data_IF_183357567351
#
_entry.id   IF_183357567351
#
_cell.length_a   1.000
_cell.length_b   1.000
_cell.length_c   1.000
_cell.angle_alpha   90.00
_cell.angle_beta   90.00
_cell.angle_gamma   90.00
#
_symmetry.space_group_name_H-M   'P 1'
#
loop_
_entity.id
_entity.type
_entity.pdbx_description
1 polymer ?
#
# COMPACT_ATOMS: atom_id res chain seq x y z
N UNK A 1 -69.19 -3.49 -1.86
CA UNK A 1 -69.70 -5.17 -1.67
C UNK A 1 -70.83 -5.45 -1.87
N UNK A 2 -71.10 -6.05 -3.26
CA UNK A 2 -70.62 -7.44 -3.32
C UNK A 2 -69.87 -8.06 -4.71
N UNK A 3 -70.11 -9.08 -4.84
CA UNK A 3 -69.73 -10.25 -6.34
C UNK A 3 -68.49 -9.91 -7.26
N UNK A 4 -67.72 -10.75 -7.86
CA UNK A 4 -67.82 -12.34 -7.59
C UNK A 4 -66.36 -12.79 -9.05
N UNK A 5 -66.03 -14.22 -8.35
CA UNK A 5 -65.12 -14.76 -8.31
C UNK A 5 -65.03 -15.16 -10.37
N UNK A 6 -63.62 -15.91 -10.66
CA UNK A 6 -63.72 -17.61 -10.96
C UNK A 6 -62.99 -17.20 -12.59
N UNK A 7 -61.54 -17.44 -12.43
CA UNK A 7 -60.81 -17.82 -13.67
C UNK A 7 -60.83 -19.08 -14.48
N UNK A 8 -60.17 -18.78 -15.49
CA UNK A 8 -59.15 -19.87 -16.18
C UNK A 8 -60.38 -20.71 -17.40
N UNK A 9 -59.96 -21.02 -18.58
CA UNK A 9 -58.27 -21.42 -19.12
C UNK A 9 -57.79 -20.25 -20.45
N UNK A 10 -56.56 -21.07 -20.75
CA UNK A 10 -55.90 -20.98 -22.46
C UNK A 10 -56.39 -22.13 -23.17
N UNK A 11 -57.10 -21.95 -24.57
CA UNK A 11 -55.22 -22.49 -25.26
C UNK A 11 -54.90 -22.05 -26.59
N UNK A 12 -53.92 -22.48 -27.15
CA UNK A 12 -53.49 -22.94 -29.06
C UNK A 12 -53.29 -21.18 -29.56
N UNK A 13 -52.17 -21.56 -30.06
CA UNK A 13 -51.14 -22.10 -31.29
C UNK A 13 -51.91 -21.88 -32.49
N UNK A 14 -51.27 -21.31 -33.63
CA UNK A 14 -51.06 -21.73 -35.06
C UNK A 14 -49.85 -20.78 -35.62
N UNK A 15 -48.94 -21.63 -35.96
CA UNK A 15 -47.81 -21.31 -36.80
C UNK A 15 -47.88 -20.81 -38.69
N UNK A 16 -46.94 -19.97 -39.20
CA UNK A 16 -47.12 -19.85 -40.45
C UNK A 16 -45.70 -19.27 -41.05
N UNK A 17 -44.91 -19.96 -42.28
CA UNK A 17 -43.63 -20.11 -42.48
C UNK A 17 -43.30 -19.15 -44.13
N UNK A 18 -41.97 -19.26 -44.53
CA UNK A 18 -42.10 -18.67 -46.17
C UNK A 18 -41.61 -17.32 -46.33
N UNK A 19 -40.87 -16.99 -47.07
CA UNK A 19 -39.75 -17.90 -48.00
C UNK A 19 -38.67 -16.64 -48.44
N UNK A 20 -37.14 -17.17 -48.11
CA UNK A 20 -36.11 -17.15 -49.18
C UNK A 20 -35.97 -16.62 -50.23
N UNK A 21 -35.30 -15.73 -50.43
CA UNK A 21 -34.25 -15.62 -51.76
C UNK A 21 -32.72 -15.83 -51.92
N UNK A 22 -31.97 -16.32 -52.61
CA UNK A 22 -30.56 -16.30 -52.20
C UNK A 22 -29.74 -15.53 -53.61
N UNK A 23 -28.49 -14.73 -53.18
CA UNK A 23 -26.90 -14.35 -53.85
C UNK A 23 -26.39 -14.36 -52.95
N UNK A 24 -25.43 -15.06 -53.90
CA UNK A 24 -23.89 -15.45 -53.26
C UNK A 24 -22.89 -14.80 -53.64
N UNK A 25 -21.51 -14.68 -52.81
CA UNK A 25 -20.46 -13.92 -53.49
C UNK A 25 -19.99 -12.43 -53.15
N UNK A 26 -18.61 -12.73 -52.49
CA UNK A 26 -17.60 -13.02 -52.26
C UNK A 26 -16.44 -13.18 -51.24
N UNK A 27 -15.44 -13.81 -51.15
CA UNK A 27 -14.60 -13.58 -50.01
C UNK A 27 -13.41 -12.28 -49.95
N UNK A 28 -13.01 -12.07 -48.78
CA UNK A 28 -11.54 -11.74 -48.71
C UNK A 28 -11.75 -11.24 -47.05
N UNK A 29 -10.71 -12.65 -46.86
CA UNK A 29 -9.65 -12.37 -45.89
C UNK A 29 -9.79 -11.73 -44.45
N UNK A 30 -9.23 -12.53 -43.28
CA UNK A 30 -8.82 -12.44 -42.24
C UNK A 30 -7.90 -11.38 -41.64
N UNK A 31 -7.94 -10.36 -40.96
CA UNK A 31 -6.57 -9.78 -39.86
C UNK A 31 -7.20 -9.61 -38.84
N UNK A 32 -6.78 -9.93 -37.89
CA UNK A 32 -6.50 -9.89 -36.29
C UNK A 32 -6.02 -8.11 -35.62
N UNK A 33 -6.86 -7.51 -35.25
CA UNK A 33 -6.14 -6.38 -34.81
C UNK A 33 -5.43 -6.47 -33.24
N UNK A 34 -4.14 -7.07 -33.37
CA UNK A 34 -2.88 -6.77 -32.07
C UNK A 34 -3.08 -5.57 -31.51
N UNK A 35 -3.76 -5.76 -29.89
CA UNK A 35 -3.49 -3.98 -29.38
C UNK A 35 -2.49 -4.03 -27.75
N UNK A 36 -1.21 -4.40 -29.13
CA UNK A 36 -0.02 -3.89 -28.87
C UNK A 36 0.62 -3.03 -28.98
N UNK A 37 0.27 -1.14 -29.33
CA UNK A 37 1.03 -0.21 -30.02
C UNK A 37 0.81 0.90 -29.16
N UNK A 38 0.80 1.10 -28.03
CA UNK A 38 1.17 2.09 -27.33
C UNK A 38 1.76 1.74 -26.29
N UNK A 39 2.81 1.69 -26.47
CA UNK A 39 4.78 1.63 -25.24
C UNK A 39 5.55 2.52 -26.00
N UNK A 40 5.58 3.66 -26.59
CA UNK A 40 6.72 4.33 -27.17
C UNK A 40 6.20 5.67 -26.99
N UNK A 41 6.44 6.42 -25.89
CA UNK A 41 6.08 7.83 -25.93
C UNK A 41 6.39 8.61 -24.14
N UNK A 42 8.11 8.06 -24.02
CA UNK A 42 8.40 9.13 -22.65
C UNK A 42 10.01 8.50 -22.96
N UNK A 43 10.68 9.32 -23.92
CA UNK A 43 12.62 9.42 -23.73
C UNK A 43 12.78 10.56 -24.11
N UNK A 44 13.78 10.75 -22.85
CA UNK A 44 14.34 12.17 -22.93
C UNK A 44 15.30 12.52 -23.90
N UNK A 45 14.63 13.61 -24.92
CA UNK A 45 15.47 13.81 -25.82
C UNK A 45 17.28 14.42 -25.49
N UNK A 46 18.40 14.15 -25.28
CA UNK A 46 19.10 14.44 -25.57
C UNK A 46 19.90 15.53 -26.48
N UNK A 47 19.94 16.57 -26.17
CA UNK A 47 20.99 17.97 -26.46
C UNK A 47 21.88 18.23 -26.88
N UNK A 48 22.11 17.37 -27.75
CA UNK A 48 23.93 17.80 -28.46
C UNK A 48 23.97 19.44 -28.73
N UNK A 49 25.31 19.56 -28.31
CA UNK A 49 25.66 21.39 -28.50
C UNK A 49 25.81 22.08 -29.80
N UNK A 50 24.86 22.99 -30.30
CA UNK A 50 26.24 24.20 -31.05
C UNK A 50 25.56 25.38 -30.47
N UNK A 51 26.97 26.29 -30.78
CA UNK A 51 27.09 27.27 -30.15
C UNK A 51 26.34 28.50 -31.13
N UNK A 52 25.46 29.71 -30.10
CA UNK A 52 25.09 31.05 -30.47
C UNK A 52 24.93 31.78 -29.64
N UNK A 53 26.05 32.48 -29.60
CA UNK A 53 25.61 34.34 -29.50
C UNK A 53 24.87 34.48 -28.26
N UNK A 54 25.01 35.18 -27.70
CA UNK A 54 24.52 36.70 -26.65
C UNK A 54 23.99 37.87 -26.72
N UNK A 55 22.93 38.36 -26.43
CA UNK A 55 22.47 39.65 -26.95
C UNK A 55 22.51 39.80 -25.18
N UNK A 56 22.62 41.32 -25.14
CA UNK A 56 23.07 42.16 -24.22
C UNK A 56 21.94 42.81 -23.25
N UNK A 57 22.60 43.06 -22.11
CA UNK A 57 20.93 43.75 -20.86
C UNK A 57 21.42 45.22 -20.99
N UNK A 58 20.53 46.06 -20.60
CA UNK A 58 20.14 47.47 -20.97
C UNK A 58 20.54 48.00 -18.86
N UNK A 59 21.13 48.85 -18.71
CA UNK A 59 21.09 49.20 -17.01
C UNK A 59 20.18 49.97 -16.80
N UNK A 60 19.29 49.40 -15.62
CA UNK A 60 19.08 50.64 -14.57
C UNK A 60 18.69 51.72 -14.92
N UNK A 61 18.15 52.57 -14.67
CA UNK A 61 17.49 53.71 -14.28
C UNK A 61 16.67 53.88 -12.74
N UNK A 62 17.32 54.55 -11.65
CA UNK A 62 16.45 54.94 -10.01
C UNK A 62 15.93 56.02 -10.50
N UNK A 63 13.94 55.98 -10.11
CA UNK A 63 13.85 56.50 -9.24
C UNK A 63 12.87 56.77 -8.35
N UNK A 64 12.40 57.72 -6.80
CA UNK A 64 12.21 57.39 -5.60
C UNK A 64 10.78 57.89 -5.30
N UNK A 65 10.16 57.26 -4.54
CA UNK A 65 8.70 57.08 -3.86
C UNK A 65 8.84 56.89 -2.93
N UNK A 66 8.44 57.64 -1.32
CA UNK A 66 8.21 57.20 0.15
C UNK A 66 6.82 56.65 0.70
N UNK A 67 6.57 56.27 1.13
CA UNK A 67 5.70 54.77 1.37
C UNK A 67 4.26 55.52 1.73
N UNK A 68 3.18 54.66 1.61
CA UNK A 68 2.17 54.77 2.12
C UNK A 68 1.82 53.74 3.13
N UNK A 69 0.40 54.14 3.94
CA UNK A 69 0.72 52.82 5.20
C UNK A 69 -0.60 52.37 4.57
N UNK A 70 -0.52 50.87 5.31
CA UNK A 70 -1.46 49.92 5.45
C UNK A 70 -2.08 49.75 7.02
N UNK A 71 -3.35 50.00 7.21
CA UNK A 71 -3.79 48.99 8.76
C UNK A 71 -3.80 47.86 9.10
N UNK A 72 -3.75 47.63 10.09
CA UNK A 72 -4.17 45.85 10.52
C UNK A 72 -5.74 45.22 10.90
N UNK A 73 -5.88 44.31 10.22
CA UNK A 73 -7.06 43.85 10.39
C UNK A 73 -6.30 42.11 10.58
N UNK A 74 -6.53 42.05 12.56
CA UNK A 74 -6.66 40.66 12.44
C UNK A 74 -7.87 39.94 12.87
N UNK A 75 -8.22 38.44 12.77
CA UNK A 75 -9.11 37.77 13.56
C UNK A 75 -8.20 36.78 14.55
N UNK A 76 -8.32 37.15 15.81
CA UNK A 76 -7.63 35.86 16.82
C UNK A 76 -8.60 35.36 16.70
N UNK A 77 -8.13 33.42 17.06
CA UNK A 77 -8.21 32.16 18.14
C UNK A 77 -7.08 31.37 18.48
N UNK A 78 -6.95 32.01 20.03
CA UNK A 78 -6.57 31.80 21.48
C UNK A 78 -5.96 29.93 21.11
N UNK A 79 -4.82 30.13 21.35
CA UNK A 79 -3.86 29.48 21.82
C UNK A 79 -4.47 29.35 23.27
N UNK A 80 -4.38 28.45 24.28
CA UNK A 80 -4.38 28.41 26.07
C UNK A 80 -2.61 27.52 26.74
N UNK A 81 -2.52 28.20 27.35
CA UNK A 81 -1.21 27.86 28.19
C UNK A 81 -1.34 27.58 29.18
N UNK A 82 -0.36 26.30 29.95
CA UNK A 82 -0.26 26.08 31.24
C UNK A 82 0.35 24.96 31.17
N UNK A 83 2.15 24.88 31.47
CA UNK A 83 2.77 25.86 32.40
C UNK A 83 3.08 24.53 33.53
N UNK A 84 3.60 23.81 34.11
CA UNK A 84 4.62 22.95 34.75
C UNK A 84 6.20 22.41 34.33
N UNK A 85 7.23 22.57 35.30
CA UNK A 85 7.62 23.43 35.86
C UNK A 85 9.08 22.79 36.09
N UNK A 86 9.72 23.46 36.08
CA UNK A 86 11.42 23.10 36.29
C UNK A 86 12.02 23.03 37.37
N UNK A 87 12.54 21.39 37.57
CA UNK A 87 13.12 21.28 38.92
C UNK A 87 14.66 20.93 38.20
N UNK A 88 15.88 21.51 39.01
CA UNK A 88 17.02 20.68 38.72
C UNK A 88 17.86 20.27 40.04
N UNK A 89 18.25 19.32 39.92
CA UNK A 89 19.24 18.68 40.70
C UNK A 89 20.54 18.01 39.76
N UNK A 90 21.40 18.31 40.58
CA UNK A 90 23.02 18.33 40.50
C UNK A 90 23.70 17.08 41.06
N UNK A 91 23.68 15.63 40.46
CA UNK A 91 25.18 15.26 40.31
C UNK A 91 25.48 14.47 41.05
N UNK A 92 25.40 12.98 41.17
CA UNK A 92 27.08 12.17 41.49
C UNK A 92 27.42 11.35 40.24
N UNK A 93 28.85 11.17 40.33
CA UNK A 93 28.97 9.77 39.70
C UNK A 93 29.51 8.92 40.80
N UNK A 94 29.14 7.53 40.08
CA UNK A 94 29.17 6.42 39.83
C UNK A 94 29.32 5.39 38.89
N UNK A 95 30.71 4.37 39.26
CA UNK A 95 30.78 3.94 37.97
C UNK A 95 30.44 2.13 38.33
N UNK A 96 29.78 1.69 37.89
CA UNK A 96 28.91 0.33 37.99
C UNK A 96 29.43 -0.64 36.96
N UNK A 97 29.39 -1.99 36.89
CA UNK A 97 29.47 -2.81 35.87
C UNK A 97 28.10 -3.16 35.30
N UNK A 98 27.27 -3.28 34.11
CA UNK A 98 26.52 -3.65 33.92
C UNK A 98 26.61 -4.89 33.36
N UNK A 99 26.18 -6.66 34.49
CA UNK A 99 26.03 -7.58 33.99
C UNK A 99 24.38 -7.86 33.78
N UNK A 100 24.31 -8.19 32.63
CA UNK A 100 23.15 -8.74 32.41
C UNK A 100 22.24 -9.84 33.22
N UNK A 101 21.00 -9.88 33.33
CA UNK A 101 20.06 -11.29 33.48
C UNK A 101 19.48 -11.69 32.53
N UNK A 102 19.37 -12.78 32.82
CA UNK A 102 18.27 -13.64 31.83
C UNK A 102 16.99 -13.74 31.74
N UNK A 103 16.38 -14.42 30.92
CA UNK A 103 14.89 -14.23 30.52
C UNK A 103 13.94 -14.69 31.86
N UNK A 104 12.74 -14.51 32.30
CA UNK A 104 12.12 -15.82 32.79
C UNK A 104 11.09 -15.64 33.80
N UNK A 105 9.79 -15.20 32.64
CA UNK A 105 8.63 -15.17 33.53
C UNK A 105 7.70 -16.18 32.63
N UNK A 106 7.09 -17.13 33.38
CA UNK A 106 6.20 -17.69 32.99
C UNK A 106 4.85 -17.37 33.05
N UNK A 107 4.35 -17.83 31.72
CA UNK A 107 2.83 -17.20 31.32
C UNK A 107 1.65 -18.98 31.59
N UNK A 108 0.77 -18.63 32.54
CA UNK A 108 -0.15 -19.71 32.22
C UNK A 108 -1.01 -19.75 31.15
N UNK A 109 -1.28 -20.89 30.74
CA UNK A 109 -2.39 -20.94 29.67
C UNK A 109 -3.71 -21.15 30.01
N UNK A 110 -4.72 -20.67 29.48
CA UNK A 110 -5.73 -20.91 30.06
C UNK A 110 -6.52 -21.23 28.31
N UNK A 111 -6.90 -22.53 28.28
CA UNK A 111 -7.01 -23.19 26.87
C UNK A 111 -8.87 -23.04 27.03
N UNK A 112 -9.15 -21.66 25.88
CA UNK A 112 -10.22 -21.45 25.25
C UNK A 112 -10.78 -22.00 24.47
N UNK A 113 -11.07 -23.42 24.65
CA UNK A 113 -12.05 -24.29 23.31
C UNK A 113 -13.03 -23.40 22.69
N UNK A 114 -13.06 -22.76 21.85
CA UNK A 114 -13.89 -22.85 20.51
C UNK A 114 -14.28 -23.15 19.10
N UNK A 115 -15.05 -23.84 18.36
CA UNK A 115 -15.73 -24.73 17.84
C UNK A 115 -15.19 -24.91 16.37
N UNK A 116 -14.77 -25.71 15.91
CA UNK A 116 -14.01 -25.47 14.59
C UNK A 116 -14.90 -26.14 13.48
N UNK A 117 -15.59 -24.93 12.71
CA UNK A 117 -15.87 -25.19 11.27
C UNK A 117 -14.96 -25.39 10.67
N UNK A 118 -15.56 -26.70 9.68
CA UNK A 118 -14.81 -27.85 8.98
C UNK A 118 -14.66 -27.10 7.50
N UNK A 119 -13.32 -26.13 7.65
CA UNK A 119 -12.73 -25.99 6.10
C UNK A 119 -12.01 -26.72 5.65
N UNK A 120 -12.09 -27.77 4.49
CA UNK A 120 -12.18 -28.69 4.02
C UNK A 120 -10.88 -28.05 2.71
N UNK A 121 -9.68 -27.84 3.29
CA UNK A 121 -8.78 -27.51 2.26
C UNK A 121 -7.17 -28.00 2.87
N UNK A 122 -6.66 -29.22 2.75
CA UNK A 122 -5.56 -29.71 2.96
C UNK A 122 -4.34 -29.27 1.91
N UNK A 123 -4.11 -28.72 1.08
CA UNK A 123 -3.56 -27.86 0.21
C UNK A 123 -3.19 -26.57 0.87
N UNK A 124 -1.45 -26.53 0.97
CA UNK A 124 -0.53 -24.96 1.17
C UNK A 124 -1.14 -24.55 -0.37
N UNK A 125 -1.45 -23.38 -0.41
CA UNK A 125 -1.59 -22.49 -1.63
C UNK A 125 -0.34 -22.29 -2.18
N UNK A 126 -0.29 -22.57 -3.43
CA UNK A 126 0.30 -22.42 -4.86
C UNK A 126 1.92 -21.35 -4.57
N UNK A 127 2.79 -21.73 -4.98
CA UNK A 127 3.67 -19.35 -5.27
C UNK A 127 2.48 -19.22 -5.99
N UNK A 128 2.24 -19.28 -6.86
CA UNK A 128 0.89 -18.80 -7.64
C UNK A 128 -0.26 -17.96 -7.18
N UNK A 129 -0.78 -18.65 -6.25
CA UNK A 129 -2.33 -18.69 -5.87
C UNK A 129 -1.51 -17.24 -4.52
N UNK A 130 0.15 -17.48 -3.93
CA UNK A 130 0.18 -16.73 -2.90
C UNK A 130 0.63 -15.26 -3.49
N UNK A 131 1.43 -15.60 -4.33
CA UNK A 131 1.75 -14.12 -5.40
C UNK A 131 -0.02 -13.75 -6.00
N UNK A 132 -0.88 -14.31 -6.83
CA UNK A 132 -2.11 -13.47 -6.63
C UNK A 132 -2.82 -12.91 -5.36
N UNK A 133 -2.68 -13.41 -4.15
CA UNK A 133 -2.87 -13.55 -2.41
C UNK A 133 -2.11 -12.25 -2.56
N UNK A 134 -0.98 -11.52 -2.13
CA UNK A 134 -0.57 -10.98 -1.81
C UNK A 134 -1.24 -9.00 -2.95
N UNK A 135 -1.15 -9.10 -4.32
CA UNK A 135 -2.02 -8.37 -5.09
C UNK A 135 -3.25 -8.32 -4.65
N UNK A 136 -4.07 -8.91 -4.50
CA UNK A 136 -5.53 -8.97 -4.05
C UNK A 136 -5.86 -8.48 -2.77
N UNK A 137 -4.59 -8.90 -1.80
CA UNK A 137 -4.69 -8.39 -0.43
C UNK A 137 -4.53 -6.83 -0.33
N UNK A 138 -3.13 -6.58 -1.30
CA UNK A 138 -3.33 -4.57 -1.50
C UNK A 138 -4.43 -4.30 -1.80
N UNK A 139 -4.99 -4.50 -3.05
CA UNK A 139 -6.16 -4.02 -3.69
C UNK A 139 -7.51 -4.04 -3.11
N UNK A 140 -7.60 -5.22 -2.44
CA UNK A 140 -8.50 -5.46 -1.17
C UNK A 140 -8.28 -4.62 0.21
N UNK A 141 -7.31 -4.19 0.61
CA UNK A 141 -7.05 -3.51 1.91
C UNK A 141 -7.16 -2.11 1.68
N UNK A 142 -6.53 -1.55 0.65
CA UNK A 142 -6.32 -0.41 -0.16
C UNK A 142 -8.32 0.31 -0.47
N UNK A 143 -8.90 -0.68 -1.14
CA UNK A 143 -10.37 -0.30 -1.56
C UNK A 143 -11.54 -0.71 -0.23
N UNK A 144 -11.34 -1.32 0.97
CA UNK A 144 -12.34 -1.51 1.48
C UNK A 144 -11.93 -0.44 2.70
N UNK A 145 -10.24 0.13 2.79
CA UNK A 145 -10.43 1.49 3.73
C UNK A 145 -10.35 2.78 3.33
N UNK A 146 -10.21 2.70 1.80
CA UNK A 146 -10.45 4.02 1.71
C UNK A 146 -11.68 4.90 1.78
N UNK A 147 -12.61 4.55 2.01
CA UNK A 147 -14.09 4.90 2.91
C UNK A 147 -14.29 5.58 3.81
N UNK A 148 -12.75 5.12 4.98
CA UNK A 148 -12.99 5.68 6.15
C UNK A 148 -11.83 6.46 6.49
N UNK A 149 -10.78 6.59 5.74
CA UNK A 149 -9.42 7.22 6.00
C UNK A 149 -9.38 8.61 6.10
N UNK A 150 -8.35 8.97 7.36
CA UNK A 150 -9.15 9.97 8.22
C UNK A 150 -9.80 9.93 9.05
N UNK A 151 -11.12 9.19 9.43
CA UNK A 151 -11.68 8.85 10.31
C UNK A 151 -11.26 8.49 12.12
N UNK A 152 -11.40 9.49 13.16
CA UNK A 152 -10.56 8.80 14.10
C UNK A 152 -11.38 7.32 14.57
N UNK A 153 -12.00 6.66 13.99
CA UNK A 153 -12.65 5.24 14.21
C UNK A 153 -13.69 5.15 13.56
N UNK A 154 -14.08 3.53 13.64
CA UNK A 154 -14.62 3.22 12.84
C UNK A 154 -15.82 1.91 13.66
N UNK A 155 -17.28 2.50 13.65
CA UNK A 155 -17.81 1.21 14.52
C UNK A 155 -18.13 -0.13 13.37
N UNK A 156 -17.79 -1.07 13.95
CA UNK A 156 -18.20 -2.51 13.45
C UNK A 156 -19.63 -2.69 12.62
N UNK A 157 -20.89 -1.84 13.13
CA UNK A 157 -22.08 -1.61 12.18
C UNK A 157 -22.07 -1.22 11.09
N UNK A 158 -21.13 0.11 11.07
CA UNK A 158 -21.09 0.64 9.58
C UNK A 158 -19.81 0.10 8.95
N UNK A 159 -19.08 -0.74 9.43
CA UNK A 159 -17.87 -1.48 8.67
C UNK A 159 -18.58 -2.29 7.73
N UNK A 160 -19.75 -3.68 8.77
CA UNK A 160 -20.39 -4.47 8.01
C UNK A 160 -21.57 -4.12 7.12
N UNK A 161 -22.53 -3.06 7.23
CA UNK A 161 -23.10 -2.04 6.16
C UNK A 161 -22.23 -2.07 4.87
N UNK A 162 -20.48 -1.13 5.15
CA UNK A 162 -20.00 -0.99 3.88
C UNK A 162 -19.97 -2.68 2.76
N UNK A 163 -19.25 -3.50 3.92
CA UNK A 163 -19.31 -4.74 3.55
C UNK A 163 -19.97 -5.26 2.92
N UNK A 164 -21.41 -5.50 3.09
CA UNK A 164 -22.31 -5.97 3.02
C UNK A 164 -23.14 -4.99 1.46
N UNK A 165 -22.54 -3.66 1.21
CA UNK A 165 -23.34 -2.92 0.08
C UNK A 165 -22.81 -3.73 -1.16
N UNK A 166 -23.67 -3.03 -2.39
CA UNK A 166 -22.89 -3.22 -3.75
C UNK A 166 -22.07 -2.53 -4.30
N UNK A 167 -21.44 -1.34 -3.46
CA UNK A 167 -20.23 -0.66 -4.04
C UNK A 167 -18.98 -0.90 -4.63
N UNK A 168 -18.73 -0.66 -5.71
CA UNK A 168 -17.70 -1.11 -6.45
C UNK A 168 -16.58 -0.82 -5.01
N UNK A 169 -15.66 -2.00 -5.20
CA UNK A 169 -14.56 -1.57 -4.56
C UNK A 169 -13.20 -0.94 -5.20
N UNK A 170 -13.30 0.58 -5.03
CA UNK A 170 -11.81 1.19 -5.97
C UNK A 170 -10.72 1.37 -5.73
N UNK A 171 -9.89 1.37 -6.08
CA UNK A 171 -8.72 1.37 -5.42
C UNK A 171 -8.27 2.96 -5.58
N UNK A 172 -6.87 2.81 -4.27
CA UNK A 172 -6.33 4.30 -4.57
C UNK A 172 -5.01 4.54 -4.73
N UNK A 173 -4.20 5.04 -4.66
CA UNK A 173 -2.64 5.48 -4.74
C UNK A 173 -2.05 4.32 -4.41
N UNK A 174 -2.26 3.51 -3.56
CA UNK A 174 -1.94 2.40 -2.85
C UNK A 174 -1.21 1.37 -3.99
N UNK A 175 -2.56 0.74 -4.57
CA UNK A 175 -2.49 -0.37 -5.49
C UNK A 175 -2.09 0.62 -6.90
N UNK A 176 -2.13 2.14 -7.51
CA UNK A 176 -1.64 2.36 -7.91
C UNK A 176 -0.21 2.30 -8.54
N UNK A 177 0.17 2.63 -7.34
CA UNK A 177 2.34 2.58 -6.87
C UNK A 177 2.37 1.08 -6.97
N UNK A 178 1.59 0.05 -6.50
CA UNK A 178 1.81 -0.78 -6.27
C UNK A 178 1.83 -1.67 -7.38
N UNK A 179 0.97 -1.47 -8.69
CA UNK A 179 0.89 -2.07 -9.94
C UNK A 179 2.23 -1.19 -10.90
N UNK A 180 2.76 -0.14 -10.41
CA UNK A 180 4.07 0.66 -11.02
C UNK A 180 5.33 0.24 -10.49
N UNK A 181 5.18 -0.15 -9.41
CA UNK A 181 6.81 -1.36 -9.02
C UNK A 181 6.55 -2.92 -9.70
N UNK A 182 5.28 -3.34 -9.23
CA UNK A 182 5.16 -4.66 -10.04
C UNK A 182 5.68 -4.74 -11.36
N UNK A 183 5.35 -4.12 -12.44
CA UNK A 183 5.22 -3.65 -13.90
C UNK A 183 6.59 -3.55 -14.26
N UNK A 184 7.60 -2.72 -13.32
CA UNK A 184 8.98 -2.53 -13.20
C UNK A 184 9.93 -3.42 -13.07
N UNK A 185 9.83 -3.90 -11.88
CA UNK A 185 10.10 -5.56 -11.61
C UNK A 185 10.44 -6.76 -12.97
N UNK A 186 9.17 -6.29 -13.74
CA UNK A 186 8.84 -7.68 -14.33
C UNK A 186 9.66 -7.03 -15.50
N UNK A 187 9.80 -5.69 -16.10
CA UNK A 187 10.17 -5.51 -17.46
C UNK A 187 11.66 -5.38 -16.67
N UNK A 188 12.29 -5.10 -16.04
CA UNK A 188 13.49 -5.59 -15.75
C UNK A 188 14.16 -6.82 -15.33
N UNK A 189 13.80 -8.17 -14.97
CA UNK A 189 13.86 -9.23 -15.54
C UNK A 189 13.98 -9.94 -17.06
N UNK A 190 12.60 -8.73 -17.52
CA UNK A 190 12.90 -9.33 -19.07
C UNK A 190 14.33 -8.88 -19.58
N UNK A 191 14.58 -7.57 -19.38
CA UNK A 191 15.92 -7.14 -19.64
C UNK A 191 17.00 -7.70 -19.41
N UNK A 192 17.08 -8.82 -18.10
CA UNK A 192 17.95 -9.50 -17.78
C UNK A 192 19.35 -8.81 -17.05
N UNK A 193 18.38 -7.51 -16.38
CA UNK A 193 19.67 -6.83 -16.07
C UNK A 193 18.95 -7.20 -14.34
N UNK A 194 19.55 -5.68 -13.01
CA UNK A 194 19.18 -5.64 -12.13
C UNK A 194 17.63 -5.54 -11.81
N UNK A 195 17.00 -6.23 -10.82
CA UNK A 195 15.66 -6.44 -10.83
C UNK A 195 15.06 -5.02 -10.17
N UNK A 196 15.95 -3.65 -9.90
CA UNK A 196 15.29 -2.28 -9.95
C UNK A 196 16.36 -1.46 -10.09
N UNK A 197 16.02 -0.81 -11.24
CA UNK A 197 16.73 0.45 -11.60
C UNK A 197 16.00 1.75 -10.82
N UNK A 198 16.55 2.64 -10.07
CA UNK A 198 15.83 3.56 -9.22
C UNK A 198 15.18 4.61 -10.04
N UNK A 199 15.74 5.09 -11.06
CA UNK A 199 15.73 6.34 -12.50
C UNK A 199 14.36 6.16 -13.10
N UNK A 200 14.75 4.14 -13.60
CA UNK A 200 13.60 4.04 -14.25
C UNK A 200 12.20 3.77 -13.52
N UNK A 201 12.72 3.46 -12.29
CA UNK A 201 11.48 3.62 -11.24
C UNK A 201 10.88 4.36 -11.05
N UNK A 202 11.40 5.20 -10.72
CA UNK A 202 11.29 7.15 -10.19
C UNK A 202 10.21 7.29 -11.42
N UNK A 203 10.49 7.16 -12.73
CA UNK A 203 9.71 7.61 -13.94
C UNK A 203 8.55 6.99 -14.21
N UNK A 204 8.61 5.94 -13.57
CA UNK A 204 7.47 4.58 -13.95
C UNK A 204 6.43 5.22 -12.43
N UNK A 205 7.02 5.58 -11.41
CA UNK A 205 5.87 6.04 -10.67
C UNK A 205 5.33 7.33 -11.15
N UNK A 206 6.22 8.18 -11.43
CA UNK A 206 5.31 9.68 -12.00
C UNK A 206 4.59 9.13 -13.37
N UNK A 207 4.81 8.16 -14.18
CA UNK A 207 4.23 8.06 -15.18
C UNK A 207 2.63 7.23 -14.45
N UNK A 208 2.47 6.83 -13.11
CA UNK A 208 1.24 6.20 -13.29
C UNK A 208 0.63 7.53 -12.27
N UNK A 209 1.17 7.98 -11.33
CA UNK A 209 0.27 9.66 -11.47
C UNK A 209 0.25 10.29 -12.35
N UNK A 210 0.83 10.57 -13.78
CA UNK A 210 0.21 10.94 -15.00
C UNK A 210 -0.60 10.28 -15.40
N UNK A 211 -1.24 9.30 -15.36
CA UNK A 211 -2.34 8.62 -15.92
C UNK A 211 -3.74 8.47 -15.45
N UNK A 212 -3.43 8.39 -14.21
CA UNK A 212 -4.80 8.35 -12.87
C UNK A 212 -4.32 9.56 -11.40
N UNK A 213 -4.03 10.68 -11.97
CA UNK A 213 -3.45 11.54 -10.96
C UNK A 213 -4.53 11.67 -9.61
N UNK A 214 -6.17 11.28 -10.05
CA UNK A 214 -7.69 11.45 -8.94
C UNK A 214 -7.00 10.44 -8.10
N UNK A 215 -6.02 9.28 -7.77
CA UNK A 215 -6.26 8.33 -7.04
C UNK A 215 -6.16 8.50 -5.60
N UNK A 216 -6.19 9.48 -4.74
CA UNK A 216 -5.64 9.94 -3.76
C UNK A 216 -4.58 10.93 -2.96
N UNK A 217 -3.47 10.19 -4.17
CA UNK A 217 -1.86 10.94 -4.05
C UNK A 217 -1.67 12.11 -3.02
N UNK A 218 -1.42 12.04 -1.93
CA UNK A 218 -0.91 13.34 -1.33
C UNK A 218 -0.12 14.14 -1.85
N UNK A 219 -0.69 15.34 -1.61
CA UNK A 219 -0.49 16.76 -2.43
C UNK A 219 1.50 16.58 -1.98
N UNK A 220 2.48 16.60 -1.25
CA UNK A 220 4.11 15.99 -1.60
C UNK A 220 4.07 15.08 -2.38
N UNK A 221 3.47 13.99 -2.78
CA UNK A 221 3.94 13.07 -3.63
C UNK A 221 3.46 13.90 -5.04
N UNK A 222 2.41 14.59 -5.22
CA UNK A 222 1.93 15.27 -6.47
C UNK A 222 3.53 16.21 -7.13
N UNK A 223 3.69 17.07 -5.89
CA UNK A 223 4.90 18.11 -6.02
C UNK A 223 6.36 17.08 -6.20
N UNK A 224 6.12 15.99 -5.94
CA UNK A 224 7.71 15.12 -6.18
C UNK A 224 7.88 14.62 -7.63
N UNK A 225 6.50 14.07 -8.10
CA UNK A 225 5.64 13.41 -10.09
C UNK A 225 6.22 14.51 -10.37
N UNK A 226 5.60 16.08 -9.77
CA UNK A 226 6.19 17.35 -10.88
C UNK A 226 7.15 17.83 -10.86
N UNK A 227 8.33 17.11 -10.07
CA UNK A 227 9.42 17.88 -9.83
C UNK A 227 10.48 16.77 -11.01
N UNK A 228 10.21 15.17 -10.77
CA UNK A 228 10.36 14.80 -11.78
C UNK A 228 10.35 14.45 -13.15
N UNK A 229 8.90 14.92 -13.66
CA UNK A 229 8.17 15.57 -14.62
C UNK A 229 8.98 16.47 -15.62
N UNK A 230 9.30 17.19 -14.94
CA UNK A 230 10.29 18.63 -15.18
C UNK A 230 11.89 18.21 -15.41
N UNK A 231 12.18 17.52 -15.37
CA UNK A 231 13.33 17.01 -15.41
C UNK A 231 14.38 17.05 -14.28
N UNK A 232 13.33 16.97 -12.84
CA UNK A 232 14.96 16.94 -11.77
C UNK A 232 15.07 15.76 -11.35
N UNK A 233 16.62 15.18 -11.34
CA UNK A 233 17.18 14.42 -11.13
C UNK A 233 16.24 13.68 -9.59
N UNK A 234 16.13 12.56 -9.55
CA UNK A 234 15.44 11.76 -8.59
C UNK A 234 16.00 11.65 -7.03
N UNK A 235 17.20 11.67 -7.12
CA UNK A 235 17.92 11.81 -5.74
C UNK A 235 17.24 13.34 -5.16
N UNK A 236 17.68 13.92 -5.85
CA UNK A 236 17.46 15.52 -5.65
C UNK A 236 15.85 15.90 -5.28
N UNK A 237 15.41 15.12 -6.24
CA UNK A 237 13.53 15.93 -5.87
C UNK A 237 13.24 15.43 -4.46
N UNK A 238 13.45 13.57 -4.15
CA UNK A 238 13.23 12.64 -3.38
C UNK A 238 13.92 13.34 -1.87
N UNK A 239 14.91 13.85 -1.64
CA UNK A 239 15.89 14.67 -0.89
C UNK A 239 15.30 15.93 -0.45
N UNK A 240 15.00 16.75 -1.28
CA UNK A 240 14.72 18.11 -1.54
C UNK A 240 13.47 18.44 -0.46
N UNK A 241 12.48 17.50 -0.84
CA UNK A 241 11.19 17.29 0.15
C UNK A 241 11.29 17.94 1.65
N UNK A 242 10.32 18.58 2.17
CA UNK A 242 10.10 18.64 3.51
C UNK A 242 11.40 19.60 3.87
N UNK A 243 11.96 20.36 3.18
CA UNK A 243 12.54 20.88 3.56
C UNK A 243 14.50 20.46 3.90
N UNK A 244 14.72 19.36 2.73
CA UNK A 244 15.56 18.53 2.66
C UNK A 244 16.33 17.40 3.78
N UNK A 245 14.58 17.50 4.44
CA UNK A 245 14.57 16.35 5.23
C UNK A 245 14.50 14.42 4.24
N UNK A 246 13.59 14.95 3.59
CA UNK A 246 12.94 13.59 2.88
C UNK A 246 11.27 13.60 3.12
N UNK A 247 11.02 12.56 2.79
CA UNK A 247 9.90 11.93 2.74
C UNK A 247 9.74 10.98 4.25
N UNK A 248 9.67 10.73 5.61
CA UNK A 248 8.88 9.84 6.29
C UNK A 248 7.64 8.97 6.27
N UNK A 249 6.76 9.37 5.57
CA UNK A 249 5.71 8.66 4.54
C UNK A 249 5.58 7.43 4.57
N UNK A 250 4.45 6.85 4.74
CA UNK A 250 4.31 5.10 4.45
C UNK A 250 3.83 5.28 2.92
N UNK A 251 4.13 5.99 2.57
CA UNK A 251 3.78 6.11 0.68
C UNK A 251 4.46 5.54 -0.12
N UNK A 252 5.55 5.03 0.58
CA UNK A 252 6.63 3.68 -0.08
C UNK A 252 6.46 1.86 0.33
N UNK A 253 6.14 2.00 1.57
CA UNK A 253 5.95 1.02 2.04
C UNK A 253 4.44 0.66 1.86
N UNK A 254 3.52 1.34 1.77
CA UNK A 254 2.31 0.55 0.93
C UNK A 254 2.14 -0.04 -0.42
N UNK A 255 3.32 0.37 -1.40
CA UNK A 255 3.40 -0.30 -2.88
C UNK A 255 4.74 -1.23 -2.37
N UNK A 256 5.66 -1.05 -1.75
CA UNK A 256 6.71 -1.73 -1.74
C UNK A 256 6.52 -3.47 -1.56
N UNK A 257 5.34 -4.27 -1.28
CA UNK A 257 5.32 -5.43 -1.09
C UNK A 257 5.76 -6.55 -2.42
N UNK A 258 5.45 -5.78 -3.66
CA UNK A 258 5.76 -6.54 -4.70
C UNK A 258 7.24 -7.20 -5.05
N UNK A 259 7.91 -6.42 -4.32
CA UNK A 259 9.64 -6.53 -4.52
C UNK A 259 10.04 -8.00 -3.47
N UNK A 260 9.23 -8.46 -2.70
CA UNK A 260 9.51 -9.56 -2.12
C UNK A 260 9.24 -11.19 -2.93
N UNK A 261 8.32 -10.75 -4.44
CA UNK A 261 8.52 -11.97 -5.07
C UNK A 261 9.13 -12.40 -5.96
N UNK A 262 10.44 -11.28 -6.04
CA UNK A 262 11.83 -11.16 -6.88
C UNK A 262 13.20 -11.58 -5.79
N UNK A 263 12.74 -11.28 -4.44
CA UNK A 263 14.02 -11.13 -3.70
C UNK A 263 14.03 -12.63 -3.44
N UNK A 264 15.57 -13.28 -3.04
CA UNK A 264 15.88 -14.04 -3.09
C UNK A 264 16.21 -14.74 -1.52
N UNK A 265 16.01 -13.54 -0.93
CA UNK A 265 16.17 -13.64 1.21
C UNK A 265 15.20 -12.78 1.60
N UNK A 266 14.91 -12.79 2.38
CA UNK A 266 14.22 -11.56 3.70
C UNK A 266 15.10 -10.57 3.96
N UNK A 267 16.62 -10.72 3.79
CA UNK A 267 17.85 -9.42 3.68
C UNK A 267 17.54 -8.91 2.28
N UNK A 268 17.51 -9.46 1.29
CA UNK A 268 17.36 -8.86 -0.23
C UNK A 268 15.96 -7.99 -0.31
N UNK A 269 15.09 -8.75 0.12
CA UNK A 269 13.46 -8.00 0.19
C UNK A 269 13.69 -6.56 1.43
N UNK A 270 13.99 -6.70 2.21
CA UNK A 270 14.51 -5.71 3.23
C UNK A 270 15.12 -4.83 2.12
N UNK A 271 16.23 -5.09 1.39
CA UNK A 271 17.09 -4.09 0.47
C UNK A 271 16.51 -3.13 -0.65
N UNK A 272 15.72 -4.04 -1.36
CA UNK A 272 15.18 -3.67 -2.63
C UNK A 272 14.27 -2.88 -1.91
N UNK A 273 13.04 -3.06 -0.91
CA UNK A 273 12.24 -2.37 0.31
C UNK A 273 12.96 -0.46 0.16
N UNK A 274 14.14 -0.44 0.80
CA UNK A 274 14.84 0.60 0.88
C UNK A 274 15.04 1.27 -0.88
N UNK A 275 15.60 0.48 -1.58
CA UNK A 275 16.13 1.21 -2.74
C UNK A 275 14.58 1.53 -3.73
N UNK A 276 13.73 0.83 -3.25
CA UNK A 276 12.29 1.28 -4.42
C UNK A 276 11.93 2.23 -3.37
N UNK A 277 12.04 2.46 -1.75
CA UNK A 277 11.55 3.55 -1.20
C UNK A 277 12.09 5.03 -1.72
N UNK A 278 13.53 4.95 -2.08
CA UNK A 278 14.83 6.25 -1.62
C UNK A 278 14.58 6.78 -3.03
N UNK A 279 13.39 6.44 -4.17
CA UNK A 279 13.04 7.17 -5.49
C UNK A 279 11.99 8.18 -4.84
N UNK A 280 11.75 7.74 -3.79
CA UNK A 280 10.62 9.25 -3.41
C UNK A 280 10.38 9.69 -1.99
N UNK A 281 10.99 8.94 -1.34
CA UNK A 281 11.20 8.91 0.17
C UNK A 281 13.00 9.12 0.76
N UNK A 282 13.42 10.47 0.75
CA UNK A 282 14.99 10.44 1.15
C UNK A 282 14.29 10.33 2.57
N UNK A 283 13.84 10.38 3.49
CA UNK A 283 14.02 9.88 5.01
C UNK A 283 14.68 8.68 5.54
N UNK A 284 15.25 8.49 6.48
CA UNK A 284 15.42 6.95 6.69
C UNK A 284 14.20 6.51 7.28
N UNK A 285 13.45 6.93 8.27
CA UNK A 285 12.14 6.49 8.46
C UNK A 285 11.09 5.46 7.49
N UNK A 286 10.81 6.52 6.13
CA UNK A 286 10.43 6.00 5.06
C UNK A 286 11.04 4.67 4.07
N UNK A 287 12.22 4.56 3.98
CA UNK A 287 12.95 3.70 3.47
C UNK A 287 12.84 2.32 4.76
N UNK A 288 13.27 2.42 6.00
CA UNK A 288 13.32 1.20 6.25
C UNK A 288 12.04 0.93 6.86
N UNK A 289 10.56 1.77 7.24
CA UNK A 289 9.40 0.90 7.22
C UNK A 289 8.97 0.07 5.66
N UNK A 290 9.75 0.92 4.72
CA UNK A 290 9.53 -0.11 3.27
C UNK A 290 9.83 -1.18 2.96
N UNK A 291 11.37 -1.58 3.93
CA UNK A 291 12.29 -2.34 4.14
C UNK A 291 11.69 -3.66 5.23
N UNK A 292 10.84 -2.86 6.52
CA UNK A 292 10.00 -3.55 7.23
C UNK A 292 9.13 -4.36 6.32
N UNK A 293 7.88 -4.06 5.47
CA UNK A 293 6.76 -3.88 5.25
C UNK A 293 7.35 -5.30 3.85
N UNK A 294 8.41 -4.76 3.07
CA UNK A 294 9.07 -5.61 2.10
C UNK A 294 9.64 -7.60 2.54
N UNK A 295 10.39 -6.83 3.99
CA UNK A 295 11.02 -8.35 4.52
C UNK A 295 9.70 -8.96 5.34
N UNK A 296 8.47 -8.31 5.71
CA UNK A 296 6.81 -8.88 5.92
C UNK A 296 6.76 -9.65 4.84
N UNK A 297 6.36 -8.83 3.95
CA UNK A 297 5.69 -9.88 2.48
C UNK A 297 6.79 -10.95 1.84
N UNK A 298 7.92 -10.60 2.23
CA UNK A 298 8.40 -12.29 2.21
C UNK A 298 9.18 -13.30 3.23
N UNK A 299 8.29 -13.09 4.21
CA UNK A 299 8.58 -13.72 5.76
C UNK A 299 6.59 -14.34 5.53
N UNK A 300 5.99 -13.83 4.81
CA UNK A 300 4.62 -13.98 4.94
C UNK A 300 4.47 -14.62 3.48
N UNK A 301 5.03 -14.36 2.46
CA UNK A 301 5.30 -15.60 1.62
C UNK A 301 6.67 -16.72 2.77
N UNK A 302 6.46 -17.66 1.82
CA UNK A 302 7.69 -19.28 3.14
C UNK A 302 6.93 -19.36 4.10
N UNK A 303 6.35 -18.13 4.85
CA UNK A 303 5.32 -19.47 6.39
C UNK A 303 4.08 -20.13 5.75
N UNK A 304 4.55 -21.34 5.92
CA UNK A 304 3.76 -22.94 5.91
C UNK A 304 3.22 -23.12 7.07
N UNK A 305 1.69 -23.37 7.16
CA UNK A 305 0.80 -23.68 8.29
C UNK A 305 0.51 -22.64 9.00
N UNK A 306 0.32 -22.69 10.39
CA UNK A 306 0.32 -21.72 11.54
C UNK A 306 1.20 -20.66 11.35
N UNK A 307 0.99 -19.50 11.48
CA UNK A 307 1.63 -18.04 12.54
C UNK A 307 1.89 -18.41 13.20
N UNK A 308 3.34 -18.14 14.29
CA UNK A 308 3.89 -18.24 15.08
C UNK A 308 4.01 -16.20 14.73
N UNK A 309 3.42 -15.40 15.78
CA UNK A 309 4.06 -14.38 15.68
C UNK A 309 5.39 -14.12 16.55
N UNK A 310 5.32 -14.56 17.33
CA UNK A 310 6.49 -14.51 17.50
C UNK A 310 7.80 -14.37 16.96
N UNK A 311 8.31 -16.02 16.45
CA UNK A 311 9.30 -16.52 15.60
C UNK A 311 8.69 -15.35 14.27
N UNK A 312 7.60 -14.94 13.83
CA UNK A 312 7.99 -13.95 13.01
C UNK A 312 8.51 -12.80 13.18
N UNK A 313 8.59 -12.18 14.17
CA UNK A 313 8.84 -10.96 14.78
C UNK A 313 10.59 -11.24 15.06
N UNK A 314 10.65 -12.18 15.28
CA UNK A 314 12.48 -12.55 16.03
C UNK A 314 12.67 -12.87 14.28
N UNK A 315 12.65 -12.72 13.87
CA UNK A 315 13.13 -12.98 12.25
C UNK A 315 13.09 -11.79 11.37
N UNK A 316 12.36 -10.74 11.65
CA UNK A 316 11.81 -9.93 11.17
C UNK A 316 13.38 -8.93 11.81
N UNK A 317 13.45 -8.78 13.32
CA UNK A 317 14.26 -8.59 13.96
C UNK A 317 15.79 -9.39 14.25
N UNK A 318 15.92 -9.43 12.98
CA UNK A 318 17.29 -9.97 12.35
C UNK A 318 17.50 -9.54 11.28
N UNK A 319 16.52 -9.40 10.76
CA UNK A 319 16.92 -8.41 9.48
C UNK A 319 16.74 -6.71 9.66
N UNK A 320 16.09 -6.25 10.42
CA UNK A 320 15.83 -4.85 10.36
C UNK A 320 16.85 -4.32 11.80
N UNK A 321 17.78 -3.95 11.63
CA UNK A 321 18.61 -3.60 12.51
C UNK A 321 18.74 -2.07 13.35
N UNK A 322 17.96 -0.96 12.63
CA UNK A 322 17.91 0.17 13.08
C UNK A 322 17.02 0.23 14.32
N UNK A 323 17.59 0.91 15.33
CA UNK A 323 17.10 1.01 17.11
C UNK A 323 15.56 1.02 17.09
N UNK A 324 15.65 2.21 16.69
CA UNK A 324 13.66 2.72 16.43
C UNK A 324 13.25 1.71 15.59
N UNK A 325 13.29 1.51 14.93
CA UNK A 325 12.17 0.25 14.03
C UNK A 325 12.33 -1.15 15.12
N UNK A 326 13.47 -1.46 15.62
CA UNK A 326 13.25 -2.84 16.70
C UNK A 326 13.25 -2.25 17.99
N UNK A 327 12.61 -1.25 18.46
CA UNK A 327 11.37 -0.85 19.57
C UNK A 327 10.16 -0.49 19.45
N UNK A 328 9.81 -0.45 17.65
CA UNK A 328 8.42 -0.25 17.35
C UNK A 328 8.48 -1.89 17.21
N UNK A 329 9.34 -3.13 16.52
CA UNK A 329 8.51 -4.43 16.39
C UNK A 329 8.55 -5.10 17.97
N UNK A 330 9.59 -4.84 19.19
CA UNK A 330 9.23 -5.02 20.67
C UNK A 330 7.68 -4.14 21.09
N UNK A 331 7.46 -2.95 20.66
CA UNK A 331 5.58 -2.40 20.87
C UNK A 331 5.05 -3.33 20.18
N UNK A 332 4.66 -3.78 18.78
CA UNK A 332 4.05 -5.10 18.18
C UNK A 332 3.85 -5.81 19.00
N UNK A 333 4.98 -6.67 19.11
CA UNK A 333 5.17 -8.01 20.15
C UNK A 333 4.04 -7.71 21.39
N UNK A 334 4.46 -6.52 22.36
CA UNK A 334 3.31 -5.99 23.53
C UNK A 334 1.82 -6.23 23.55
N UNK A 335 1.69 -5.42 21.99
CA UNK A 335 0.13 -5.37 21.54
C UNK A 335 -0.21 -6.87 21.51
N UNK A 336 0.37 -8.02 20.84
CA UNK A 336 -0.08 -8.51 20.42
C UNK A 336 -1.50 -9.29 21.60
N UNK A 337 -0.99 -9.24 22.34
CA UNK A 337 -2.21 -9.69 23.79
C UNK A 337 -3.39 -9.01 23.84
N UNK A 338 -3.32 -8.02 23.01
CA UNK A 338 -4.41 -7.47 23.60
C UNK A 338 -5.56 -7.19 21.69
N UNK A 339 -6.86 -7.56 21.49
CA UNK A 339 -7.24 -7.33 20.63
C UNK A 339 -8.53 -6.30 20.60
N UNK A 340 -8.46 -4.95 20.97
CA UNK A 340 -8.44 -3.91 20.36
C UNK A 340 -7.73 -2.62 19.89
N UNK A 341 -8.00 -2.85 18.67
CA UNK A 341 -7.81 -1.64 17.61
C UNK A 341 -7.80 -0.36 17.77
N UNK A 342 -8.04 0.31 19.23
CA UNK A 342 -7.98 1.71 19.61
C UNK A 342 -6.25 1.74 20.35
N UNK A 343 -6.61 0.66 21.27
CA UNK A 343 -5.28 0.60 22.14
C UNK A 343 -4.39 0.71 21.13
N UNK A 344 -4.46 -0.48 19.85
CA UNK A 344 -3.59 -0.65 19.20
C UNK A 344 -2.97 0.48 18.71
N UNK A 345 -3.54 1.05 17.93
CA UNK A 345 -3.47 3.05 17.52
C UNK A 345 -3.21 3.68 18.12
N UNK A 346 -3.00 3.92 19.50
CA UNK A 346 -3.06 4.73 20.44
C UNK A 346 -0.91 4.20 21.11
N UNK A 347 -1.12 3.04 20.78
CA UNK A 347 0.10 2.76 21.35
C UNK A 347 1.44 2.54 20.10
N UNK A 348 1.02 2.42 18.90
CA UNK A 348 1.29 1.55 17.41
C UNK A 348 1.69 3.26 16.43
N UNK A 349 0.41 3.94 16.92
CA UNK A 349 0.35 4.89 15.74
C UNK A 349 -1.10 4.58 14.89
N UNK A 350 -1.66 5.17 14.12
CA UNK A 350 -2.65 4.83 12.96
C UNK A 350 -2.13 6.43 11.33
N UNK A 351 -1.14 6.83 11.73
CA UNK A 351 -1.80 8.27 10.66
C UNK A 351 -0.17 7.81 9.22
N UNK A 352 -0.02 8.87 9.01
CA UNK A 352 0.58 8.58 7.63
C UNK A 352 2.23 8.39 7.65
N UNK A 353 2.72 8.49 8.46
CA UNK A 353 4.03 8.03 8.97
C UNK A 353 4.02 6.65 8.78
N UNK A 354 5.51 6.33 8.08
CA UNK A 354 5.68 4.97 7.89
C UNK A 354 6.04 4.21 9.50
N UNK A 355 6.13 4.91 10.26
CA UNK A 355 6.99 4.58 11.82
C UNK A 355 5.60 4.42 12.72
N UNK A 356 4.20 4.77 11.88
CA UNK A 356 2.97 4.61 12.94
C UNK A 356 2.29 3.88 12.24
N UNK A 357 1.98 3.40 10.88
CA UNK A 357 1.06 2.86 10.10
C UNK A 357 1.69 1.15 9.71
N UNK A 358 3.37 1.43 9.65
CA UNK A 358 3.38 -0.14 9.42
C UNK A 358 3.75 -1.15 10.67
N UNK A 359 4.13 -0.57 11.84
CA UNK A 359 3.79 -1.28 13.58
C UNK A 359 2.41 -1.64 13.20
N UNK A 360 1.36 -0.95 13.24
CA UNK A 360 -0.51 -1.44 13.18
C UNK A 360 -0.53 -2.42 12.11
N UNK A 361 -0.18 -2.23 10.77
CA UNK A 361 -0.50 -2.78 9.92
C UNK A 361 0.10 -4.46 10.18
N UNK A 362 1.52 -4.76 10.54
CA UNK A 362 1.99 -6.02 11.15
C UNK A 362 1.29 -6.05 13.07
N UNK A 363 0.64 -5.48 13.43
CA UNK A 363 -0.51 -5.80 14.84
C UNK A 363 -1.59 -6.48 14.42
N UNK A 364 -2.26 -6.19 13.00
CA UNK A 364 -3.25 -6.58 13.12
C UNK A 364 -3.57 -7.82 12.08
N UNK A 365 -2.12 -7.82 10.90
CA UNK A 365 -1.59 -9.38 10.47
C UNK A 365 -1.26 -10.04 11.41
N UNK A 366 -0.58 -10.01 12.28
CA UNK A 366 -0.12 -11.03 13.41
C UNK A 366 -1.06 -11.32 14.35
N UNK A 367 -1.97 -10.58 14.46
CA UNK A 367 -2.93 -10.74 15.82
C UNK A 367 -3.98 -11.45 14.96
N UNK A 368 -4.18 -11.18 14.06
CA UNK A 368 -5.32 -12.04 13.54
C UNK A 368 -5.69 -12.74 12.08
N UNK A 369 -4.30 -13.44 12.17
CA UNK A 369 -4.13 -13.86 10.78
C UNK A 369 -4.72 -15.54 10.23
N UNK A 370 -5.43 -15.80 11.30
CA UNK A 370 -6.80 -16.68 10.66
C UNK A 370 -7.59 -16.41 9.79
N UNK A 371 -7.99 -15.15 10.21
CA UNK A 371 -8.78 -14.70 9.31
C UNK A 371 -9.11 -13.11 9.12
N UNK A 372 -8.67 -12.97 7.15
CA UNK A 372 -8.47 -12.19 6.23
C UNK A 372 -9.50 -10.81 6.84
N UNK A 373 -10.69 -11.44 6.51
CA UNK A 373 -11.76 -10.45 7.05
C UNK A 373 -11.56 -9.84 8.33
N UNK A 374 -10.93 -10.48 9.67
CA UNK A 374 -10.96 -9.92 10.47
C UNK A 374 -9.23 -9.00 11.05
N UNK A 375 -8.29 -9.19 9.93
CA UNK A 375 -7.60 -8.55 9.80
C UNK A 375 -7.51 -7.26 9.18
N UNK A 376 -8.07 -6.93 8.09
CA UNK A 376 -8.50 -5.64 7.58
C UNK A 376 -9.69 -4.80 7.98
N UNK A 377 -10.81 -5.50 8.83
CA UNK A 377 -11.73 -4.93 10.09
C UNK A 377 -10.74 -3.96 11.37
N UNK A 378 -9.67 -4.44 11.35
CA UNK A 378 -9.02 -4.20 13.06
C UNK A 378 -7.98 -3.35 12.53
N UNK A 379 -7.88 -3.12 11.25
CA UNK A 379 -6.82 -1.50 10.35
C UNK A 379 -8.32 -0.80 10.41
N UNK A 380 -9.14 -0.99 9.28
CA UNK A 380 -10.20 -0.05 9.58
C UNK A 380 -11.39 0.50 10.41
N UNK A 381 -10.94 -0.20 11.67
CA UNK A 381 -11.44 -0.09 13.12
C UNK A 381 -10.43 0.89 13.93
N UNK A 382 -9.20 1.04 14.29
CA UNK A 382 -8.16 1.39 14.17
C UNK A 382 -8.22 3.02 13.61
N UNK A 383 -8.78 3.20 12.55
CA UNK A 383 -9.00 4.88 12.34
C UNK A 383 -7.66 5.03 11.81
N UNK A 384 -7.67 6.66 11.55
CA UNK A 384 -6.78 7.05 10.87
C UNK A 384 -6.89 6.68 9.46
N UNK A 385 -5.14 6.67 8.76
CA UNK A 385 -4.79 6.23 7.34
C UNK A 385 -5.22 4.45 7.43
N UNK A 386 -6.82 4.29 6.99
CA UNK A 386 -7.25 3.23 6.77
C UNK A 386 -7.16 2.10 5.76
N UNK A 387 -7.05 2.50 4.48
CA UNK A 387 -6.50 2.12 3.46
C UNK A 387 -5.17 1.84 3.39
N UNK A 388 -4.23 2.82 3.52
CA UNK A 388 -2.68 2.25 3.75
C UNK A 388 -2.33 1.30 4.92
N UNK A 389 -2.94 0.99 6.51
CA UNK A 389 -2.76 0.39 7.14
C UNK A 389 -3.05 -1.16 6.65
N UNK A 390 -4.69 -1.00 5.78
CA UNK A 390 -5.61 -2.39 6.00
C UNK A 390 -4.67 -2.98 4.22
N UNK A 391 -3.94 -2.16 3.85
CA UNK A 391 -3.94 -2.28 2.32
C UNK A 391 -2.11 -3.25 2.66
N UNK A 392 -1.56 -2.83 3.76
CA UNK A 392 -0.17 -3.59 3.96
C UNK A 392 -0.65 -4.36 4.89
N UNK A 393 -1.33 -4.64 5.84
CA UNK A 393 -1.72 -5.62 6.48
C UNK A 393 -1.99 -6.78 5.75
N UNK A 394 -3.21 -6.62 4.68
CA UNK A 394 -3.54 -7.54 3.80
C UNK A 394 -2.69 -8.28 2.66
N UNK A 395 -2.11 -7.50 2.65
CA UNK A 395 -1.02 -7.91 1.37
C UNK A 395 0.30 -9.07 2.09
N UNK A 396 0.59 -8.74 3.55
CA UNK A 396 0.94 -10.02 3.85
C UNK A 396 0.47 -11.15 3.91
N UNK A 397 -1.29 -10.77 4.38
CA UNK A 397 -2.48 -11.88 4.65
C UNK A 397 -2.54 -12.57 3.67
N UNK A 398 -2.57 -11.91 2.27
CA UNK A 398 -2.65 -12.96 1.37
C UNK A 398 -1.78 -13.54 0.35
N UNK A 399 -0.17 -12.66 0.77
CA UNK A 399 0.67 -13.60 0.73
C UNK A 399 1.00 -14.93 1.07
N UNK A 400 0.46 -14.83 2.75
CA UNK A 400 -0.05 -16.58 3.30
C UNK A 400 -0.60 -17.36 2.78
N UNK A 401 -2.01 -16.77 2.84
CA UNK A 401 -2.84 -17.73 2.67
C UNK A 401 -3.77 -17.91 1.18
N UNK A 402 -2.92 -17.45 0.33
CA UNK A 402 -3.35 -17.12 -1.38
C UNK A 402 -4.46 -16.28 -1.56
N UNK A 403 -4.80 -16.13 -2.95
CA UNK A 403 -6.08 -15.33 -3.13
C UNK A 403 -7.72 -16.22 -2.94
N UNK A 404 -7.47 -17.33 -2.84
CA UNK A 404 -8.80 -18.25 -2.36
C UNK A 404 -9.11 -18.01 -0.93
N UNK A 405 -8.07 -17.21 -0.29
CA UNK A 405 -8.15 -16.77 1.48
C UNK A 405 -9.51 -15.69 1.39
N UNK A 406 -9.59 -15.41 0.29
CA UNK A 406 -10.80 -13.92 1.19
C UNK A 406 -12.36 -14.08 0.61
N UNK A 407 -13.42 -13.18 0.92
CA UNK A 407 -14.25 -13.66 0.68
C UNK A 407 -14.77 -13.29 -0.72
N UNK A 408 -15.72 -13.82 -1.49
CA UNK A 408 -15.99 -14.18 -2.86
C UNK A 408 -16.63 -12.73 -3.41
N UNK A 409 -17.51 -12.25 -1.93
CA UNK A 409 -18.56 -10.93 -2.32
C UNK A 409 -17.59 -10.24 -2.72
N UNK A 410 -15.95 -9.75 -1.98
CA UNK A 410 -15.44 -8.67 -1.61
C UNK A 410 -14.98 -8.46 -3.60
N UNK A 411 -13.99 -9.85 -3.71
CA UNK A 411 -13.67 -10.39 -5.10
C UNK A 411 -14.17 -9.65 -6.32
N UNK A 412 -15.23 -10.40 -6.27
CA UNK A 412 -16.32 -9.32 -7.36
C UNK A 412 -16.55 -7.87 -7.72
N UNK A 413 -16.18 -7.42 -6.45
CA UNK A 413 -16.12 -5.95 -6.41
C UNK A 413 -15.14 -4.97 -6.69
N UNK A 414 -13.72 -5.76 -6.56
CA UNK A 414 -12.25 -5.13 -6.38
C UNK A 414 -12.34 -4.63 -7.80
N UNK A 415 -12.01 -3.35 -8.15
CA UNK A 415 -11.45 -2.73 -9.50
C UNK A 415 -10.30 -3.16 -9.66
N UNK A 416 -10.15 -4.06 -10.88
CA UNK A 416 -8.74 -4.63 -11.98
C UNK A 416 -8.30 -5.76 -11.16
N UNK A 417 -9.07 -6.78 -10.27
CA UNK A 417 -9.01 -8.12 -9.75
C UNK A 417 -8.07 -8.82 -11.17
N UNK A 418 -8.34 -8.90 -11.96
CA UNK A 418 -7.77 -9.71 -13.38
C UNK A 418 -6.33 -8.94 -13.52
N UNK A 419 -5.95 -7.78 -13.43
CA UNK A 419 -5.18 -7.49 -13.59
C UNK A 419 -3.95 -7.71 -12.42
N UNK A 420 -4.35 -7.39 -11.58
CA UNK A 420 -3.94 -7.75 -10.32
C UNK A 420 -3.05 -9.45 -10.37
N UNK A 421 -4.10 -10.46 -10.38
CA UNK A 421 -4.30 -12.16 -10.70
C UNK A 421 -2.53 -12.15 -11.77
N UNK A 422 -2.82 -11.44 -12.96
CA UNK A 422 -2.05 -11.57 -13.89
C UNK A 422 -0.42 -10.97 -13.33
N UNK A 423 -0.45 -9.70 -12.50
CA UNK A 423 0.84 -9.68 -12.14
C UNK A 423 1.49 -10.49 -11.29
N UNK A 424 0.40 -10.90 -10.15
CA UNK A 424 0.77 -11.89 -9.06
C UNK A 424 1.35 -12.99 -10.27
N UNK A 425 0.83 -13.73 -10.93
CA UNK A 425 1.56 -14.83 -12.30
C UNK A 425 2.61 -14.90 -12.49
N UNK A 426 2.98 -13.47 -13.54
CA UNK A 426 4.30 -12.88 -13.78
C UNK A 426 5.11 -12.88 -12.78
N UNK A 427 5.06 -12.29 -11.23
CA UNK A 427 5.87 -12.44 -10.57
C UNK A 427 6.60 -13.79 -9.70
N UNK A 428 5.70 -14.37 -9.91
CA UNK A 428 5.63 -16.26 -9.25
C UNK A 428 6.71 -16.42 -10.40
N UNK A 429 6.43 -16.30 -11.67
CA UNK A 429 7.45 -16.94 -12.52
C UNK A 429 8.81 -16.43 -11.94
N UNK A 430 9.18 -15.20 -11.52
CA UNK A 430 10.51 -14.88 -11.07
C UNK A 430 11.19 -15.21 -9.87
N UNK A 431 9.95 -15.92 -9.00
CA UNK A 431 10.63 -16.58 -7.97
C UNK A 431 11.66 -17.80 -7.85
N UNK A 432 12.57 -17.37 -7.23
CA UNK A 432 13.64 -18.63 -7.59
C UNK A 432 13.23 -19.97 -6.76
#
# INVERSE_FOLDING_TARGET
>A
MPRSFRAVPHPHQVDRTQHLVHVDRTRHHEQARNPDAATRLCAPRRADGTTASRPRLPRRTRRSGRPGRPTPFSPRLKARSSAFEAAAIRGRREVDHVHSPALGVPLTATTCVLGRSRVNSTGFASAHDRARGLFTGVGLGDAMGAPFEGKPSVSELTLREFEHSNHQLRYTDDTALTIAVAKHLLERARLGGHLLDEGELAAALACAWNREPWRGFATSAADLFGQLNSGVPWRDAAVSMFRGQGSFGNGAAMRCAPVALAAQSAHHAAELGRRAASVTHGHPDGQEGAAVQACSAYLALHTRGSLDPESFLRKLAHVIHEPGWVRRLQAVAAQLGHRDPHRAAEELGNDVRATHSVPLALWAFLGHAESPVDVVRQCIRAGGDTDTIASMAAALTGAMRGAAGWPQSWLRRLEGLHRLHDLGDQLARLSP
#
